data_IF_282281558708
#
_entry.id   IF_282281558708
#
_cell.length_a   1.000
_cell.length_b   1.000
_cell.length_c   1.000
_cell.angle_alpha   90.00
_cell.angle_beta   90.00
_cell.angle_gamma   90.00
#
_symmetry.space_group_name_H-M   'P 1'
#
loop_
_entity.id
_entity.type
_entity.pdbx_description
1 polymer ?
#
# COMPACT_ATOMS: atom_id res chain seq x y z
N UNK A 1 -5.78 -24.58 -11.85
CA UNK A 1 -6.96 -24.32 -10.72
C UNK A 1 -6.58 -22.61 -10.84
N UNK A 2 -7.62 -21.95 -10.22
CA UNK A 2 -7.71 -21.01 -9.97
C UNK A 2 -7.11 -20.59 -9.01
N UNK A 3 -6.38 -19.31 -8.98
CA UNK A 3 -5.16 -19.12 -8.08
C UNK A 3 -6.01 -18.37 -6.41
N UNK A 4 -7.14 -18.55 -6.46
CA UNK A 4 -8.03 -18.49 -6.02
C UNK A 4 -8.19 -19.67 -4.85
N UNK A 5 -8.67 -21.15 -5.04
CA UNK A 5 -8.84 -22.50 -5.47
C UNK A 5 -7.59 -22.77 -4.20
N UNK A 6 -6.47 -22.42 -5.00
CA UNK A 6 -5.15 -22.87 -4.30
C UNK A 6 -4.74 -22.31 -3.34
N UNK A 7 -5.03 -20.21 -2.85
CA UNK A 7 -5.19 -19.88 -1.57
C UNK A 7 -6.09 -20.11 -0.71
N UNK A 8 -7.35 -20.59 -1.04
CA UNK A 8 -8.17 -21.34 0.11
C UNK A 8 -7.61 -22.64 0.65
N UNK A 9 -6.95 -23.74 -0.31
CA UNK A 9 -6.49 -24.42 0.22
C UNK A 9 -5.59 -24.36 1.40
N UNK A 10 -4.82 -23.41 0.83
CA UNK A 10 -3.36 -23.28 1.83
C UNK A 10 -4.02 -22.28 3.06
N UNK A 11 -4.97 -21.28 3.11
CA UNK A 11 -5.77 -20.82 4.50
C UNK A 11 -6.23 -22.10 4.94
N UNK A 12 -6.63 -23.14 4.51
CA UNK A 12 -7.59 -23.85 5.31
C UNK A 12 -9.06 -23.43 5.21
N UNK A 13 -9.31 -22.52 4.85
CA UNK A 13 -10.99 -21.73 5.08
C UNK A 13 -10.86 -20.88 6.11
N UNK A 14 -9.50 -20.25 6.71
CA UNK A 14 -9.67 -19.68 7.82
C UNK A 14 -8.60 -18.17 7.08
N UNK A 15 -9.06 -17.17 7.45
CA UNK A 15 -8.55 -16.14 7.01
C UNK A 15 -6.52 -16.01 8.08
N UNK A 16 -6.03 -15.38 6.99
CA UNK A 16 -4.64 -15.60 7.13
C UNK A 16 -4.10 -14.80 7.86
N UNK A 17 -4.87 -13.48 8.65
CA UNK A 17 -4.40 -12.10 9.20
C UNK A 17 -4.70 -13.00 10.86
N UNK A 18 -6.11 -12.99 10.71
CA UNK A 18 -6.66 -13.57 12.13
C UNK A 18 -7.28 -14.58 12.53
N UNK A 19 -7.15 -15.68 11.66
CA UNK A 19 -7.70 -17.20 11.87
C UNK A 19 -9.46 -17.26 11.69
N UNK A 20 -10.36 -16.42 11.42
CA UNK A 20 -11.30 -16.56 11.46
C UNK A 20 -12.28 -17.35 10.49
N UNK A 21 -13.12 -17.78 10.78
CA UNK A 21 -13.64 -18.31 9.56
C UNK A 21 -14.74 -18.41 9.04
N UNK A 22 -15.02 -16.78 8.97
CA UNK A 22 -16.23 -16.27 7.78
C UNK A 22 -15.30 -16.00 6.74
N UNK A 23 -16.58 -15.41 6.01
CA UNK A 23 -16.65 -15.06 4.20
C UNK A 23 -14.71 -14.47 4.22
N UNK A 24 -14.19 -15.25 3.42
CA UNK A 24 -13.02 -14.83 2.78
C UNK A 24 -12.80 -14.80 1.79
N UNK A 25 -12.80 -13.42 1.30
CA UNK A 25 -12.11 -12.41 0.07
C UNK A 25 -10.41 -12.51 -0.18
N UNK A 26 -9.87 -12.93 -1.73
CA UNK A 26 -8.93 -12.51 -2.22
C UNK A 26 -8.38 -11.38 -1.93
N UNK A 27 -7.45 -11.27 -1.34
CA UNK A 27 -6.55 -9.83 -1.61
C UNK A 27 -5.39 -9.55 -2.06
N UNK A 28 -5.34 -8.65 -3.50
CA UNK A 28 -3.70 -8.74 -3.84
C UNK A 28 -2.85 -7.89 -2.85
N UNK A 29 -1.91 -7.66 -2.49
CA UNK A 29 -1.00 -7.00 -1.43
C UNK A 29 -0.07 -6.01 -2.32
N UNK A 30 -0.45 -5.08 -2.08
CA UNK A 30 0.53 -4.11 -2.92
C UNK A 30 2.28 -4.22 -2.69
N UNK A 31 2.24 -3.94 -4.31
CA UNK A 31 2.19 -3.14 -5.16
C UNK A 31 1.47 -3.77 -6.36
N UNK A 32 1.29 -5.17 -6.25
CA UNK A 32 0.16 -5.89 -7.26
C UNK A 32 -1.06 -5.56 -7.24
N UNK A 33 -1.49 -5.48 -7.98
CA UNK A 33 -2.60 -5.54 -8.66
C UNK A 33 -3.69 -6.44 -9.21
N UNK A 34 -2.99 -8.01 -9.20
CA UNK A 34 -3.42 -9.24 -9.63
C UNK A 34 -3.58 -10.17 -8.30
N UNK A 35 -4.28 -10.90 -7.98
CA UNK A 35 -4.12 -11.59 -6.92
C UNK A 35 -3.80 -12.99 -7.73
N UNK A 36 -2.59 -12.96 -7.34
CA UNK A 36 -1.76 -14.12 -7.35
C UNK A 36 -1.37 -15.21 -6.39
N UNK A 37 -0.89 -16.34 -6.33
CA UNK A 37 -0.73 -17.21 -4.68
C UNK A 37 0.00 -16.94 -4.22
N UNK A 38 1.49 -16.18 -4.89
CA UNK A 38 2.53 -15.92 -4.71
C UNK A 38 2.16 -14.35 -3.87
N UNK A 39 1.46 -13.69 -4.46
CA UNK A 39 1.29 -11.78 -3.29
C UNK A 39 -0.22 -11.93 -3.66
N UNK A 40 -1.21 -12.77 -2.88
CA UNK A 40 -2.51 -13.00 -2.55
C UNK A 40 -2.80 -13.59 -1.17
N UNK A 41 -3.41 -12.70 -0.68
CA UNK A 41 -4.20 -13.20 0.70
C UNK A 41 -5.47 -13.29 0.87
N UNK A 42 -5.93 -14.39 2.48
CA UNK A 42 -7.24 -15.14 1.60
C UNK A 42 -7.59 -14.13 3.41
N UNK A 43 -8.16 -12.86 2.92
CA UNK A 43 -8.96 -12.07 4.59
C UNK A 43 -10.14 -12.26 4.79
N UNK A 44 -10.73 -12.11 5.59
CA UNK A 44 -12.11 -11.77 6.35
C UNK A 44 -12.43 -10.44 6.03
N UNK A 45 -14.04 -9.89 6.05
CA UNK A 45 -14.76 -8.97 5.65
C UNK A 45 -14.33 -8.35 6.68
N UNK A 46 -13.55 -8.58 8.27
CA UNK A 46 -13.39 -7.40 9.08
C UNK A 46 -12.18 -7.06 8.49
N UNK A 47 -11.17 -7.76 8.32
CA UNK A 47 -9.63 -7.24 8.34
C UNK A 47 -9.68 -6.38 6.34
N UNK A 48 -10.51 -7.21 6.04
CA UNK A 48 -10.20 -6.11 4.69
C UNK A 48 -10.97 -4.65 4.90
N UNK A 49 -12.09 -4.57 5.71
CA UNK A 49 -12.76 -3.26 5.97
C UNK A 49 -11.09 -2.34 6.82
N UNK A 50 -10.82 -2.80 7.55
CA UNK A 50 -9.93 -2.15 8.40
C UNK A 50 -8.37 -1.98 7.90
N UNK A 51 -8.42 -2.68 6.85
CA UNK A 51 -6.42 -3.12 6.36
C UNK A 51 -6.17 -1.54 6.21
N UNK A 52 -6.99 -0.02 5.66
CA UNK A 52 -6.34 0.89 5.29
C UNK A 52 -6.72 1.86 6.55
N UNK A 53 -7.57 1.40 7.45
CA UNK A 53 -7.51 2.30 8.25
C UNK A 53 -7.76 1.04 10.17
N UNK A 54 -6.79 1.27 10.90
CA UNK A 54 -6.94 -0.11 11.68
C UNK A 54 -8.09 0.92 13.21
N UNK A 55 -8.81 0.14 13.15
CA UNK A 55 -9.90 0.89 14.12
C UNK A 55 -9.83 0.32 15.38
N UNK A 56 -10.29 -1.16 15.56
CA UNK A 56 -10.08 -2.05 16.74
C UNK A 56 -8.65 -2.74 16.42
N UNK A 57 -8.60 -2.16 18.01
CA UNK A 57 -6.88 -2.47 17.74
C UNK A 57 -6.57 -3.57 18.39
N UNK A 58 -7.41 -4.04 19.11
CA UNK A 58 -7.61 -5.32 19.69
C UNK A 58 -7.55 -6.57 19.01
N UNK A 59 -8.45 -6.59 18.18
CA UNK A 59 -8.76 -7.29 16.91
C UNK A 59 -7.01 -7.42 15.86
N UNK A 60 -6.12 -6.67 15.83
CA UNK A 60 -5.10 -6.99 15.08
C UNK A 60 -3.99 -7.84 15.99
N UNK A 61 -4.21 -7.63 17.39
CA UNK A 61 -2.93 -8.43 18.20
C UNK A 61 -3.21 -10.00 17.37
N UNK A 62 -4.09 -10.32 16.57
CA UNK A 62 -3.92 -11.64 16.11
C UNK A 62 -2.31 -11.75 15.36
N UNK A 63 -2.35 -10.50 14.94
CA UNK A 63 -0.35 -10.43 14.18
C UNK A 63 0.71 -10.99 14.63
N UNK A 64 0.65 -11.13 16.26
CA UNK A 64 1.59 -12.14 16.67
C UNK A 64 1.72 -13.19 15.94
N UNK A 65 0.52 -13.74 15.40
CA UNK A 65 0.71 -15.24 15.26
C UNK A 65 0.57 -15.46 13.73
N UNK A 66 0.39 -14.29 12.69
CA UNK A 66 0.48 -14.38 11.09
C UNK A 66 1.61 -13.92 10.98
N UNK A 67 2.04 -13.06 11.77
CA UNK A 67 3.68 -12.59 11.41
C UNK A 67 4.92 -13.68 11.33
N UNK A 68 4.71 -15.05 12.10
CA UNK A 68 5.31 -16.03 11.71
C UNK A 68 4.63 -16.98 10.66
N UNK A 69 3.95 -17.02 9.66
CA UNK A 69 3.27 -17.77 8.85
C UNK A 69 4.63 -17.74 8.05
N UNK A 70 4.57 -18.59 7.23
CA UNK A 70 5.58 -19.43 5.63
C UNK A 70 5.53 -18.58 4.88
N UNK A 71 4.13 -17.86 4.60
CA UNK A 71 4.10 -17.47 3.68
C UNK A 71 4.24 -15.72 3.28
N UNK A 72 4.83 -15.41 2.79
CA UNK A 72 5.70 -13.89 2.30
C UNK A 72 4.52 -13.19 1.91
N UNK A 73 3.25 -13.17 1.61
CA UNK A 73 2.20 -12.41 1.38
C UNK A 73 1.67 -11.47 2.49
N UNK A 74 1.34 -12.57 3.43
CA UNK A 74 0.80 -13.09 5.01
C UNK A 74 2.07 -11.97 5.57
N UNK A 75 3.50 -12.39 5.64
CA UNK A 75 4.29 -11.38 6.61
C UNK A 75 4.17 -10.39 5.94
N UNK A 76 4.45 -10.04 4.62
CA UNK A 76 4.46 -8.50 4.55
C UNK A 76 2.97 -7.38 4.87
N UNK A 77 2.11 -8.04 5.21
CA UNK A 77 0.54 -7.38 5.28
C UNK A 77 0.76 -7.51 6.88
N UNK A 78 1.15 -8.80 7.66
CA UNK A 78 1.38 -8.20 9.08
C UNK A 78 2.79 -7.67 10.07
N UNK A 79 3.55 -7.23 8.47
CA UNK A 79 4.50 -5.88 8.70
C UNK A 79 4.27 -4.95 9.28
N UNK A 80 3.40 -4.46 7.71
CA UNK A 80 2.77 -3.53 7.49
C UNK A 80 1.92 -2.77 8.40
N UNK A 81 0.53 -3.37 9.28
CA UNK A 81 -0.38 -3.65 9.84
C UNK A 81 0.32 -3.04 11.20
N UNK A 82 1.55 -3.79 11.48
CA UNK A 82 2.12 -3.48 13.05
C UNK A 82 2.79 -2.29 12.88
N UNK A 83 3.25 -2.04 11.86
CA UNK A 83 3.90 -0.74 11.32
C UNK A 83 2.80 0.43 11.38
N UNK A 84 1.90 0.32 10.82
CA UNK A 84 0.72 1.10 10.69
C UNK A 84 0.36 1.43 12.62
N UNK A 85 0.36 0.45 13.28
CA UNK A 85 0.10 0.68 15.24
C UNK A 85 1.23 0.40 15.85
N UNK A 86 2.44 1.16 15.52
CA UNK A 86 3.44 1.37 16.21
C UNK A 86 3.47 2.35 16.90
N UNK A 87 2.62 3.27 17.59
CA UNK A 87 2.27 4.06 18.38
C UNK A 87 1.77 2.94 19.94
N UNK A 88 1.50 1.59 19.57
CA UNK A 88 1.25 0.53 20.54
C UNK A 88 2.72 -0.29 21.01
N UNK A 89 2.75 -0.24 22.78
CA UNK A 89 4.62 -1.41 22.62
C UNK A 89 4.38 -2.64 22.10
N UNK A 90 3.14 -3.33 22.53
CA UNK A 90 3.03 -4.86 21.83
C UNK A 90 3.25 -4.61 20.34
N UNK A 91 3.22 -3.97 19.73
CA UNK A 91 3.59 -3.78 18.00
C UNK A 91 4.73 -3.25 17.99
N UNK A 92 5.25 -2.86 18.54
CA UNK A 92 6.68 -2.42 18.70
C UNK A 92 7.55 -3.73 18.95
N UNK A 93 7.26 -4.42 20.00
CA UNK A 93 7.96 -5.51 19.95
C UNK A 93 8.04 -6.87 19.55
N UNK A 94 6.25 -6.70 18.63
CA UNK A 94 6.18 -7.22 17.57
C UNK A 94 7.17 -7.54 16.82
N UNK A 95 7.44 -6.87 16.19
CA UNK A 95 8.19 -5.24 15.13
C UNK A 95 10.01 -5.89 14.99
N UNK A 96 10.33 -5.89 16.78
CA UNK A 96 11.45 -5.65 16.94
C UNK A 96 11.95 -7.32 16.89
N UNK A 97 11.01 -8.56 17.01
CA UNK A 97 11.33 -9.80 16.90
C UNK A 97 10.89 -10.53 15.56
N UNK A 98 10.03 -9.74 14.78
CA UNK A 98 9.74 -10.03 13.45
C UNK A 98 11.06 -10.06 12.30
N UNK A 99 11.46 -11.47 12.22
CA UNK A 99 12.85 -11.52 10.96
C UNK A 99 11.75 -11.76 9.57
N UNK A 100 11.90 -10.54 8.54
CA UNK A 100 11.94 -10.46 7.04
C UNK A 100 13.18 -11.64 6.97
N UNK A 101 12.84 -11.69 5.21
CA UNK A 101 14.22 -12.30 4.15
C UNK A 101 14.26 -10.96 3.69
N UNK A 102 15.19 -10.68 2.64
CA UNK A 102 15.35 -9.13 2.55
C UNK A 102 14.75 -8.68 1.57
N UNK A 103 13.89 -10.04 0.34
CA UNK A 103 13.16 -9.53 -0.83
C UNK A 103 11.51 -9.41 0.00
N UNK A 104 11.08 -10.32 1.41
CA UNK A 104 9.99 -9.92 1.30
C UNK A 104 10.04 -8.73 2.11
N UNK A 105 10.94 -8.38 2.93
CA UNK A 105 11.61 -6.82 3.42
C UNK A 105 11.42 -5.88 2.69
N UNK A 106 12.00 -5.99 1.59
CA UNK A 106 11.98 -4.86 0.29
C UNK A 106 10.68 -4.29 0.13
N UNK A 107 9.57 -5.96 0.01
CA UNK A 107 8.27 -5.68 -0.64
C UNK A 107 8.14 -5.10 0.62
N UNK A 108 7.61 -5.70 1.87
CA UNK A 108 6.56 -4.81 2.92
C UNK A 108 6.94 -3.75 2.92
N UNK A 109 8.55 -2.93 2.58
CA UNK A 109 8.30 -1.36 3.18
C UNK A 109 8.10 -0.97 1.82
N UNK A 110 7.89 -1.46 0.22
CA UNK A 110 7.57 -0.75 -0.73
C UNK A 110 5.85 -0.36 -0.52
N UNK A 111 5.55 1.59 -0.47
CA UNK A 111 4.59 1.52 -0.64
C UNK A 111 3.91 1.84 0.94
N UNK A 112 5.21 1.81 2.15
CA UNK A 112 5.37 1.95 3.63
C UNK A 112 6.21 2.26 3.90
N UNK A 113 6.97 2.85 3.29
CA UNK A 113 8.41 3.50 3.83
C UNK A 113 7.73 5.74 4.71
N UNK A 114 8.53 5.00 5.87
CA UNK A 114 8.23 6.15 6.66
C UNK A 114 8.90 7.41 6.25
N UNK A 115 9.61 7.31 5.00
CA UNK A 115 10.60 8.40 4.59
C UNK A 115 8.78 9.06 3.98
N UNK A 116 8.34 9.94 4.22
CA UNK A 116 6.96 10.85 3.59
C UNK A 116 7.72 11.29 1.74
N UNK A 117 8.57 10.36 1.07
CA UNK A 117 9.32 10.92 -0.44
C UNK A 117 7.88 10.45 -1.16
N UNK A 118 7.28 11.26 -1.74
CA UNK A 118 6.40 10.93 -2.83
C UNK A 118 7.15 9.96 -4.15
N UNK A 119 6.50 9.01 -4.47
CA UNK A 119 6.76 7.83 -5.35
C UNK A 119 5.77 8.24 -6.69
N UNK A 120 6.44 7.47 -7.97
CA UNK A 120 5.50 7.87 -8.90
C UNK A 120 4.69 6.59 -9.38
N UNK A 121 4.48 6.11 -10.08
CA UNK A 121 3.55 5.27 -10.07
C UNK A 121 4.39 3.66 -10.84
N UNK A 122 5.67 3.95 -10.90
CA UNK A 122 6.96 2.65 -10.80
C UNK A 122 7.56 2.67 -10.15
N UNK A 123 6.99 2.90 -8.54
CA UNK A 123 7.83 3.24 -7.19
C UNK A 123 9.22 3.85 -7.55
N UNK A 124 9.26 5.02 -8.04
CA UNK A 124 10.67 5.67 -8.35
C UNK A 124 10.04 7.27 -7.47
N UNK A 125 11.29 7.67 -6.59
CA UNK A 125 10.94 8.67 -5.70
C UNK A 125 11.54 10.13 -6.72
N UNK A 126 10.06 10.56 -6.34
CA UNK A 126 9.90 12.13 -6.94
C UNK A 126 10.77 13.39 -6.24
N UNK A 127 11.27 13.92 -6.43
CA UNK A 127 12.54 15.37 -5.62
C UNK A 127 12.11 16.63 -6.59
N UNK A 128 12.02 17.51 -5.46
CA UNK A 128 11.41 18.71 -5.54
C UNK A 128 12.65 19.35 -7.08
N UNK A 129 11.98 19.62 -8.31
CA UNK A 129 12.74 20.11 -8.98
C UNK A 129 12.74 18.80 -10.55
N UNK A 130 11.71 17.87 -10.07
CA UNK A 130 11.73 17.07 -11.63
C UNK A 130 10.35 17.33 -11.80
N UNK A 131 10.28 16.62 -13.10
CA UNK A 131 9.14 16.90 -14.08
C UNK A 131 8.47 15.29 -13.93
N UNK A 132 7.13 15.37 -13.63
CA UNK A 132 6.28 14.49 -14.09
C UNK A 132 4.77 14.40 -15.29
N UNK A 133 4.75 13.41 -15.39
CA UNK A 133 3.64 13.17 -16.53
C UNK A 133 2.50 12.76 -16.05
N UNK A 134 1.27 13.46 -16.08
CA UNK A 134 -0.02 12.33 -15.67
C UNK A 134 -0.35 10.97 -16.49
N UNK A 135 -0.65 10.02 -16.11
CA UNK A 135 -0.83 8.94 -16.33
C UNK A 135 -2.12 8.53 -16.47
N UNK A 136 -2.91 9.52 -16.01
CA UNK A 136 -4.34 9.07 -16.06
C UNK A 136 -5.43 10.31 -15.47
N UNK A 137 -6.72 10.73 -16.29
CA UNK A 137 -7.31 12.06 -16.35
C UNK A 137 -7.64 12.29 -14.26
N UNK A 138 -7.35 13.54 -14.21
CA UNK A 138 -7.19 13.61 -12.54
C UNK A 138 -8.47 15.00 -12.56
N UNK A 139 -9.21 14.66 -11.46
CA UNK A 139 -10.15 15.49 -11.02
C UNK A 139 -9.83 16.70 -10.06
N UNK A 140 -9.97 18.40 -10.61
CA UNK A 140 -9.13 18.94 -9.81
C UNK A 140 -10.09 19.09 -8.90
N UNK A 141 -10.20 18.69 -7.68
CA UNK A 141 -10.73 19.32 -6.10
C UNK A 141 -11.26 21.10 -6.06
N UNK A 142 -12.44 21.24 -6.07
CA UNK A 142 -12.66 22.32 -6.20
C UNK A 142 -13.35 23.24 -7.00
N UNK A 143 -13.21 22.46 -8.12
CA UNK A 143 -13.37 23.19 -9.67
C UNK A 143 -14.34 22.04 -10.48
N UNK A 144 -14.59 22.62 -11.86
CA UNK A 144 -15.11 21.55 -12.95
C UNK A 144 -14.42 20.92 -14.04
N UNK A 145 -13.10 21.17 -13.90
CA UNK A 145 -11.61 21.11 -14.54
C UNK A 145 -11.14 19.57 -14.16
N UNK A 146 -10.37 19.06 -15.55
CA UNK A 146 -9.95 17.99 -15.07
C UNK A 146 -8.32 17.74 -15.85
N UNK A 147 -7.40 17.73 -14.84
CA UNK A 147 -6.28 17.44 -15.94
C UNK A 147 -6.57 15.80 -16.55
N UNK A 148 -5.81 16.66 -17.74
CA UNK A 148 -5.72 15.38 -18.78
C UNK A 148 -4.62 14.48 -19.11
N UNK A 149 -5.45 13.10 -18.97
CA UNK A 149 -3.66 12.09 -19.21
C UNK A 149 -2.48 12.73 -20.42
N UNK A 150 -1.83 12.95 -19.84
CA UNK A 150 -0.41 13.34 -20.70
C UNK A 150 0.29 14.81 -20.64
N UNK A 151 -0.94 14.95 -19.61
CA UNK A 151 -0.10 16.47 -18.97
C UNK A 151 0.92 16.56 -18.09
N UNK A 152 1.99 17.40 -18.86
CA UNK A 152 3.43 17.20 -18.18
C UNK A 152 3.35 18.34 -16.47
N UNK A 153 3.64 18.67 -15.51
CA UNK A 153 4.15 19.06 -14.67
C UNK A 153 5.47 19.46 -14.41
N UNK A 154 5.89 20.27 -14.09
CA UNK A 154 7.26 20.16 -14.65
C UNK A 154 7.52 21.47 -13.32
N UNK A 155 8.79 20.94 -12.69
CA UNK A 155 9.63 21.57 -11.36
C UNK A 155 8.86 21.12 -10.09
N UNK A 156 8.31 19.88 -9.96
CA UNK A 156 7.56 19.70 -8.73
C UNK A 156 7.84 20.20 -7.48
N UNK A 157 7.23 20.36 -6.36
CA UNK A 157 7.60 20.34 -5.01
C UNK A 157 6.89 19.55 -4.51
N UNK A 158 8.21 18.60 -3.66
CA UNK A 158 7.56 17.72 -2.24
C UNK A 158 6.85 18.70 -1.46
N UNK A 159 5.62 18.25 -1.02
CA UNK A 159 4.72 19.06 0.51
C UNK A 159 5.31 18.14 1.67
N UNK A 160 4.20 18.23 2.38
CA UNK A 160 4.20 17.59 3.90
C UNK A 160 3.40 16.43 3.76
N UNK A 161 2.64 16.41 2.84
CA UNK A 161 2.06 14.88 2.14
C UNK A 161 1.92 13.98 1.11
N UNK A 162 3.28 13.27 1.63
CA UNK A 162 3.86 12.63 0.46
C UNK A 162 3.05 11.61 -0.40
N UNK A 163 1.72 11.93 -0.61
CA UNK A 163 0.47 11.32 -1.43
C UNK A 163 0.43 12.48 -2.38
N UNK A 164 0.88 13.74 -2.33
CA UNK A 164 1.00 14.87 -3.05
C UNK A 164 2.22 15.09 -3.54
N UNK A 165 2.12 16.01 -5.16
CA UNK A 165 3.08 16.94 -5.49
C UNK A 165 2.27 17.68 -6.23
N UNK A 166 3.68 19.05 -5.59
CA UNK A 166 2.95 20.47 -6.18
C UNK A 166 3.66 20.83 -7.71
N UNK A 167 3.17 21.21 -8.76
CA UNK A 167 3.91 21.66 -9.48
C UNK A 167 3.17 22.55 -10.74
N UNK A 168 3.59 22.75 -11.59
CA UNK A 168 3.24 23.68 -12.69
C UNK A 168 2.60 23.09 -14.43
N UNK A 169 1.63 23.41 -14.52
CA UNK A 169 1.12 23.08 -16.18
C UNK A 169 2.33 23.93 -17.38
N UNK A 170 1.81 23.24 -18.40
CA UNK A 170 2.50 24.49 -19.31
C UNK A 170 1.74 25.55 -19.78
N UNK A 171 0.64 25.64 -18.85
CA UNK A 171 -0.04 27.32 -18.55
C UNK A 171 0.00 28.17 -17.81
N UNK A 172 1.11 27.64 -16.99
CA UNK A 172 1.54 27.80 -15.55
C UNK A 172 1.06 28.24 -14.37
N UNK A 173 -0.45 27.71 -14.47
CA UNK A 173 -1.44 27.45 -13.48
C UNK A 173 -0.36 26.43 -12.38
N UNK A 174 0.07 26.66 -11.06
CA UNK A 174 0.08 25.52 -9.88
C UNK A 174 -1.10 24.84 -9.33
N UNK A 175 -0.73 23.56 -9.35
CA UNK A 175 -1.89 22.77 -8.56
C UNK A 175 -1.16 21.71 -7.81
N UNK A 176 -1.97 20.84 -7.25
CA UNK A 176 -1.02 19.65 -6.74
C UNK A 176 -2.02 18.09 -6.91
N UNK A 177 -1.49 17.10 -7.31
CA UNK A 177 -1.28 15.81 -7.95
C UNK A 177 -0.80 14.56 -7.09
N UNK A 178 -1.63 13.83 -7.40
CA UNK A 178 -1.33 12.69 -6.69
C UNK A 178 -0.17 11.82 -7.71
N UNK A 179 0.55 11.65 -6.51
CA UNK A 179 2.35 11.24 -6.68
C UNK A 179 1.95 9.63 -7.63
N UNK A 180 1.17 9.32 -6.84
CA UNK A 180 0.99 7.50 -7.46
C UNK A 180 0.23 7.29 -9.15
N UNK A 181 -0.23 8.60 -9.43
CA UNK A 181 -0.65 8.45 -10.76
C UNK A 181 0.29 9.33 -11.93
N UNK A 182 1.14 9.88 -11.26
CA UNK A 182 2.73 10.17 -11.91
C UNK A 182 3.50 9.19 -12.38
N UNK A 183 3.76 9.55 -13.74
CA UNK A 183 5.41 8.97 -13.91
C UNK A 183 6.16 10.16 -14.05
N UNK A 184 7.62 9.72 -13.04
CA UNK A 184 8.62 10.64 -13.88
C UNK A 184 9.11 10.67 -15.32
N UNK A 185 9.65 11.83 -15.63
CA UNK A 185 10.51 11.90 -16.86
C UNK A 185 11.20 11.51 -17.18
#
# INVERSE_FOLDING_TARGET
MSSEATMLERCQSKCELCGSDSSLTAYAVPPHSHVTVDHGIMVCDKCLCEIDDPKDINHWRCLNDSMWSQEAPVQVMAWRQLTRLNSESWAQDALDMMYLEEETSVWAQIGMSADDKPLDVNGVELKKGDDVTVIKDLPIKGTNQVIKQGTVIRGISVGDDPKLVSGKTNGGQSMYVIAEFCRKK
#
